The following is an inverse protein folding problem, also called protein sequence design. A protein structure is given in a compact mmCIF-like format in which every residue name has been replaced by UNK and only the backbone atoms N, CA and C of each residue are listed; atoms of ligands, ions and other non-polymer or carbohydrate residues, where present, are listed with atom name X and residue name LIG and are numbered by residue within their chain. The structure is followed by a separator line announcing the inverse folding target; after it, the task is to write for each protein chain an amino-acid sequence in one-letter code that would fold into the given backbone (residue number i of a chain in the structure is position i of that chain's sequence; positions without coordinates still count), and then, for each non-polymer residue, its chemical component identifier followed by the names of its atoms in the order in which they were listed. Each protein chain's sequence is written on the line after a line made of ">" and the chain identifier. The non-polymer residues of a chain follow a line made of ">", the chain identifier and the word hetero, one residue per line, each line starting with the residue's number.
data_IF_018285333213
#
_entry.id   IF_018285333213
#
_cell.length_a   1.000
_cell.length_b   1.000
_cell.length_c   1.000
_cell.angle_alpha   90.00
_cell.angle_beta   90.00
_cell.angle_gamma   90.00
#
_symmetry.space_group_name_H-M   'P 1'
#
loop_
_entity.id
_entity.type
_entity.pdbx_description
1 polymer ?
#
# COMPACT_ATOMS: atom_id res chain seq x y z
N UNK A 1 -9.67 7.72 -9.30
CA UNK A 1 -8.69 8.84 -8.58
C UNK A 1 -7.00 8.54 -8.33
N UNK A 2 -5.76 8.97 -9.15
CA UNK A 2 -4.62 8.72 -9.27
C UNK A 2 -3.90 9.49 -8.41
N UNK A 3 -3.08 9.23 -7.48
CA UNK A 3 -2.34 10.24 -6.68
C UNK A 3 -0.98 9.33 -7.21
N UNK A 4 0.20 10.69 -6.91
CA UNK A 4 1.69 9.85 -7.53
C UNK A 4 2.41 10.48 -6.45
N UNK A 5 3.67 9.80 -5.74
CA UNK A 5 4.64 10.06 -4.65
C UNK A 5 3.92 9.90 -3.47
N UNK A 6 3.13 8.97 -3.28
CA UNK A 6 2.12 9.29 -1.49
C UNK A 6 3.16 8.13 -0.46
N UNK A 7 3.76 8.95 0.08
CA UNK A 7 4.20 8.49 1.80
C UNK A 7 3.50 7.48 2.05
N UNK A 8 4.01 6.32 2.53
CA UNK A 8 3.96 5.20 2.93
C UNK A 8 2.75 5.67 3.76
N UNK A 9 2.99 5.81 5.15
CA UNK A 9 2.42 6.53 6.41
C UNK A 9 1.36 7.22 6.18
N UNK A 10 0.46 8.24 4.51
CA UNK A 10 -0.23 8.48 4.80
C UNK A 10 -1.53 7.33 3.76
N UNK A 11 -0.93 6.11 3.64
CA UNK A 11 -1.80 5.12 2.79
C UNK A 11 -1.84 4.11 3.97
N UNK A 12 -1.11 3.81 4.93
CA UNK A 12 -0.79 2.79 5.99
C UNK A 12 -0.67 3.32 7.52
N UNK A 13 -1.58 2.72 8.70
CA UNK A 13 -1.55 3.11 9.71
C UNK A 13 -0.27 2.26 10.45
N UNK A 14 0.54 2.03 11.51
CA UNK A 14 0.96 1.53 12.76
C UNK A 14 -0.24 1.12 13.72
N UNK A 15 -0.43 -0.36 13.11
CA UNK A 15 -1.55 -1.15 14.15
C UNK A 15 -1.24 -1.02 15.72
N UNK A 16 0.04 -1.01 16.44
CA UNK A 16 0.17 -0.88 17.51
C UNK A 16 -0.51 0.83 18.21
N UNK A 17 -1.52 0.65 19.22
CA UNK A 17 -1.66 1.91 19.62
C UNK A 17 -0.66 2.24 20.26
N UNK A 18 -0.35 3.51 20.35
CA UNK A 18 0.54 4.92 21.02
C UNK A 18 -0.06 4.91 22.08
N UNK A 19 0.61 4.16 22.99
CA UNK A 19 0.08 4.52 24.63
C UNK A 19 0.70 5.87 25.42
N UNK A 20 1.70 5.95 24.96
CA UNK A 20 2.48 7.23 25.38
C UNK A 20 3.26 8.15 24.25
N UNK A 21 3.61 9.30 24.23
CA UNK A 21 4.74 9.95 23.54
C UNK A 21 6.24 9.15 23.11
N UNK A 22 6.56 8.15 24.11
CA UNK A 22 7.74 7.83 24.31
C UNK A 22 7.48 6.40 24.11
N UNK A 23 6.47 5.55 23.46
CA UNK A 23 6.20 4.54 23.05
C UNK A 23 7.23 4.04 21.50
N UNK A 24 8.59 3.79 21.95
CA UNK A 24 9.34 3.34 20.84
C UNK A 24 8.58 2.21 19.87
N UNK A 25 8.24 1.18 20.27
CA UNK A 25 7.71 0.31 18.95
C UNK A 25 7.07 1.02 18.39
N UNK A 26 5.72 1.73 18.66
CA UNK A 26 4.86 3.06 17.52
C UNK A 26 6.05 3.23 16.62
N UNK A 27 6.59 4.46 17.14
CA UNK A 27 7.75 5.16 16.67
C UNK A 27 8.54 4.56 15.64
N UNK A 28 9.39 3.39 15.72
CA UNK A 28 9.91 2.60 15.37
C UNK A 28 8.94 1.98 14.03
N UNK A 29 8.11 1.62 13.61
CA UNK A 29 7.50 1.61 12.44
C UNK A 29 7.15 3.05 11.86
N UNK A 30 6.32 3.94 12.60
CA UNK A 30 5.93 4.89 12.23
C UNK A 30 7.21 5.52 11.36
N UNK A 31 8.20 5.69 11.68
CA UNK A 31 10.02 5.68 10.96
C UNK A 31 9.59 4.84 9.55
N UNK A 32 9.51 3.89 9.82
CA UNK A 32 9.66 2.86 8.40
C UNK A 32 8.79 3.07 7.49
N UNK A 33 7.59 3.55 7.98
CA UNK A 33 6.70 3.75 6.91
C UNK A 33 6.15 5.09 6.06
N UNK A 34 7.24 6.42 7.13
CA UNK A 34 6.75 7.63 7.20
C UNK A 34 7.87 8.32 5.88
N UNK A 35 9.35 7.07 6.19
CA UNK A 35 10.47 7.61 5.44
C UNK A 35 10.09 7.18 4.01
N UNK A 36 9.41 6.47 3.58
CA UNK A 36 9.30 5.86 2.54
C UNK A 36 7.68 5.88 1.26
N UNK A 37 7.87 6.01 0.31
CA UNK A 37 6.33 6.89 -0.71
C UNK A 37 6.36 5.52 -1.77
N UNK A 38 5.54 5.18 -2.23
CA UNK A 38 5.04 4.51 -3.22
C UNK A 38 5.21 5.56 -4.93
N UNK A 39 5.10 5.13 -6.07
CA UNK A 39 5.15 5.68 -7.15
C UNK A 39 3.90 6.30 -7.62
N UNK A 40 2.82 5.53 -7.06
CA UNK A 40 1.38 5.62 -7.45
C UNK A 40 0.58 4.55 -6.79
N UNK A 41 -0.98 5.76 -6.43
CA UNK A 41 -2.36 4.62 -5.42
C UNK A 41 -3.07 5.17 -6.15
N UNK A 42 -4.22 4.23 -6.61
CA UNK A 42 -5.31 4.54 -6.90
C UNK A 42 -6.51 3.96 -6.02
N UNK A 43 -7.26 4.95 -6.39
CA UNK A 43 -8.21 5.51 -5.43
C UNK A 43 -9.64 5.58 -5.86
N UNK A 44 -10.76 5.30 -5.24
CA UNK A 44 -12.03 5.08 -5.20
C UNK A 44 -12.18 6.58 -5.70
N UNK A 45 -12.97 7.32 -6.76
CA UNK A 45 -13.25 8.71 -6.89
C UNK A 45 -14.28 9.34 -5.24
N UNK A 46 -15.46 8.24 -5.14
CA UNK A 46 -15.51 8.68 -3.75
C UNK A 46 -15.41 7.96 -2.82
N UNK A 47 -15.36 8.81 -1.87
CA UNK A 47 -14.71 8.48 -0.43
C UNK A 47 -13.08 7.95 -0.12
N UNK A 48 -12.85 8.03 -1.10
CA UNK A 48 -10.97 7.79 -1.88
C UNK A 48 -10.25 6.57 -1.25
N UNK A 49 -11.17 5.22 -0.69
CA UNK A 49 -10.38 4.33 -0.64
C UNK A 49 -9.54 3.73 -1.26
N UNK A 50 -8.04 3.16 -1.02
CA UNK A 50 -7.16 2.58 -1.75
C UNK A 50 -7.41 1.47 -2.19
N UNK A 51 -7.74 1.71 -3.48
CA UNK A 51 -7.22 0.23 -4.69
C UNK A 51 -6.18 -0.68 -4.58
N UNK A 52 -5.48 0.37 -5.53
CA UNK A 52 -4.20 -0.31 -5.14
C UNK A 52 -2.92 0.49 -5.16
N UNK A 53 -1.93 0.07 -4.55
CA UNK A 53 -0.70 0.52 -5.12
C UNK A 53 0.03 0.24 -5.59
N UNK A 54 1.39 0.50 -6.38
CA UNK A 54 2.00 0.68 -7.56
C UNK A 54 3.56 0.90 -7.12
N UNK A 55 4.04 0.50 -7.59
CA UNK A 55 5.75 0.82 -7.63
C UNK A 55 6.30 0.67 -9.15
N UNK A 56 6.88 1.36 -9.45
CA UNK A 56 8.20 1.61 -11.02
C UNK A 56 9.43 0.53 -10.37
N UNK A 57 10.19 -0.44 -11.22
CA UNK A 57 11.08 -1.32 -10.41
C UNK A 57 12.15 -0.76 -11.64
N UNK A 58 13.21 0.07 -11.06
CA UNK A 58 14.46 0.39 -12.33
C UNK A 58 15.25 -0.81 -11.60
N UNK A 59 16.02 -1.47 -12.91
CA UNK A 59 16.63 -2.87 -12.80
C UNK A 59 18.44 -2.24 -12.00
N UNK A 60 18.36 -0.74 -12.67
CA UNK A 60 19.61 -0.28 -12.25
C UNK A 60 20.27 -0.19 -10.74
N UNK A 61 19.58 -0.57 -9.87
CA UNK A 61 19.94 -0.23 -8.37
C UNK A 61 19.83 -1.31 -7.21
N UNK A 62 20.09 -2.84 -7.53
CA UNK A 62 19.75 -4.13 -6.83
C UNK A 62 21.18 -4.09 -5.46
N UNK A 63 20.51 -2.98 -4.68
CA UNK A 63 21.78 -3.35 -3.79
C UNK A 63 20.92 -4.18 -2.33
N UNK A 64 21.78 -4.72 -1.13
CA UNK A 64 20.87 -5.47 -0.20
C UNK A 64 19.77 -4.92 0.65
N UNK A 65 20.61 -3.44 0.76
CA UNK A 65 19.28 -2.27 1.14
C UNK A 65 18.23 -2.22 0.70
N UNK A 66 17.90 -2.27 -0.61
CA UNK A 66 16.41 -2.04 -1.45
C UNK A 66 15.82 -3.24 -1.22
N UNK A 67 16.83 -4.73 -1.77
CA UNK A 67 15.77 -6.00 -1.23
C UNK A 67 15.39 -5.71 0.42
N UNK A 68 15.84 -5.08 1.39
CA UNK A 68 15.51 -5.60 2.73
C UNK A 68 13.69 -4.29 2.67
N UNK A 69 14.16 -3.18 1.80
CA UNK A 69 13.08 -2.31 1.97
C UNK A 69 11.97 -3.12 1.12
N UNK A 70 12.15 -3.75 0.11
CA UNK A 70 11.02 -3.98 -0.81
C UNK A 70 10.22 -4.80 -0.17
N UNK A 71 11.14 -5.75 0.51
CA UNK A 71 10.37 -6.85 1.64
C UNK A 71 9.29 -6.30 2.45
N UNK A 72 10.20 -4.94 3.11
CA UNK A 72 8.94 -4.33 3.95
C UNK A 72 8.05 -3.78 3.89
N UNK A 73 8.07 -3.31 2.66
CA UNK A 73 6.81 -2.51 1.96
C UNK A 73 5.80 -3.48 1.08
N UNK A 74 6.54 -4.99 0.95
CA UNK A 74 5.26 -6.01 0.94
C UNK A 74 4.46 -6.51 1.91
N UNK A 75 5.48 -6.74 2.71
CA UNK A 75 4.54 -7.06 4.04
C UNK A 75 4.01 -5.97 4.90
N UNK A 76 3.75 -5.05 4.65
CA UNK A 76 3.32 -3.88 5.23
C UNK A 76 1.93 -3.53 4.23
N UNK A 77 2.16 -3.67 3.14
CA UNK A 77 0.85 -3.38 2.22
C UNK A 77 -0.23 -5.14 2.48
N UNK A 78 0.65 -6.24 2.43
CA UNK A 78 0.11 -8.13 2.48
C UNK A 78 -1.02 -7.55 3.65
N UNK A 79 -0.36 -6.83 4.72
CA UNK A 79 -0.90 -7.11 5.91
C UNK A 79 -2.40 -6.00 6.12
N UNK A 80 -2.43 -4.92 5.51
CA UNK A 80 -3.43 -3.99 5.23
C UNK A 80 -4.29 -4.73 4.37
N UNK A 81 -4.05 -5.56 3.39
CA UNK A 81 -5.16 -6.22 2.65
C UNK A 81 -5.23 -5.28 1.20
N UNK A 82 -4.03 -4.60 1.13
CA UNK A 82 -4.03 -3.48 -0.46
C UNK A 82 -2.96 -4.32 -1.06
N UNK A 83 -3.44 -5.11 -2.51
CA UNK A 83 -2.60 -5.04 -3.72
C UNK A 83 -1.41 -4.29 -3.69
N UNK A 84 -0.35 -4.36 -3.82
CA UNK A 84 0.82 -3.81 -4.35
C UNK A 84 1.41 -4.00 -5.98
N UNK A 85 1.76 -3.86 -7.04
CA UNK A 85 1.80 -4.25 -7.92
C UNK A 85 2.96 -3.73 -8.52
N UNK A 86 4.09 -4.16 -9.07
CA UNK A 86 5.07 -3.46 -9.18
C UNK A 86 5.54 -3.62 -10.95
N UNK A 87 5.75 -2.47 -11.75
CA UNK A 87 6.13 -2.69 -12.96
C UNK A 87 7.43 -2.38 -13.34
N UNK A 88 8.44 -2.51 -14.50
CA UNK A 88 9.86 -2.46 -14.68
C UNK A 88 9.48 -0.80 -15.05
N UNK A 89 10.22 -0.25 -15.04
CA UNK A 89 10.26 1.00 -15.58
C UNK A 89 11.08 1.06 -16.70
N UNK A 90 10.00 1.87 -17.89
CA UNK A 90 10.34 1.71 -19.46
C UNK A 90 9.66 2.87 -19.84
N UNK A 91 10.52 3.07 -21.14
CA UNK A 91 10.16 4.28 -21.69
C UNK A 91 8.60 4.26 -22.81
N UNK A 92 8.22 3.40 -22.83
CA UNK A 92 6.70 2.91 -23.44
C UNK A 92 6.67 1.32 -22.57
N UNK A 93 5.33 1.54 -22.25
CA UNK A 93 3.94 0.30 -21.99
C UNK A 93 3.02 0.04 -22.68
N UNK A 94 2.70 -1.66 -22.80
CA UNK A 94 1.54 -2.21 -23.46
C UNK A 94 0.93 -1.81 -22.50
N UNK A 95 -0.80 -1.03 -23.01
CA UNK A 95 -1.76 -0.48 -22.57
C UNK A 95 -2.75 -2.01 -21.97
N UNK A 96 -2.59 -3.12 -22.82
CA UNK A 96 -3.40 -4.30 -22.57
C UNK A 96 -2.42 -4.61 -21.63
N UNK A 97 -1.42 -4.68 -21.11
CA UNK A 97 -0.62 -5.50 -20.30
C UNK A 97 -1.35 -4.89 -18.74
N UNK A 98 -0.65 -3.72 -19.09
CA UNK A 98 -1.12 -2.89 -17.40
C UNK A 98 -2.53 -3.38 -17.24
N UNK A 99 -3.58 -2.98 -18.32
CA UNK A 99 -5.14 -3.41 -17.25
C UNK A 99 -5.35 -4.58 -17.76
N UNK A 100 -5.29 -5.82 -18.11
CA UNK A 100 -4.98 -6.99 -17.73
C UNK A 100 -4.43 -7.13 -16.13
N UNK A 101 -3.27 -6.46 -15.66
CA UNK A 101 -2.86 -6.27 -14.13
C UNK A 101 -3.72 -5.85 -13.21
N UNK A 102 -4.00 -4.68 -13.58
CA UNK A 102 -5.31 -4.12 -12.83
C UNK A 102 -6.58 -4.64 -12.58
N UNK A 103 -6.77 -5.09 -13.75
CA UNK A 103 -8.37 -5.48 -13.85
C UNK A 103 -8.78 -6.07 -12.72
N UNK A 104 -8.70 -6.68 -12.18
CA UNK A 104 -9.22 -8.03 -11.01
C UNK A 104 -9.23 -7.13 -9.37
N UNK A 105 -8.40 -6.02 -9.48
CA UNK A 105 -8.30 -4.99 -8.60
C UNK A 105 -9.13 -4.42 -8.38
N UNK A 106 -9.60 -4.27 -9.46
CA UNK A 106 -10.73 -2.65 -10.13
C UNK A 106 -12.34 -3.40 -9.91
N UNK A 107 -12.57 -4.54 -10.43
CA UNK A 107 -13.98 -5.06 -10.37
C UNK A 107 -14.31 -4.84 -8.70
N UNK A 108 -15.71 -4.26 -8.75
CA UNK A 108 -16.52 -4.33 -7.54
C UNK A 108 -16.76 -5.81 -6.84
N UNK A 109 -16.54 -5.65 -5.70
CA UNK A 109 -16.68 -6.74 -4.95
C UNK A 109 -18.21 -7.36 -5.20
N UNK A 110 -18.32 -8.64 -5.93
CA UNK A 110 -19.99 -9.10 -6.35
C UNK A 110 -20.68 -8.35 -4.90
N UNK A 111 -21.98 -8.21 -5.46
CA UNK A 111 -23.01 -7.98 -4.22
C UNK A 111 -23.17 -9.13 -3.37
N UNK A 112 -22.60 -9.20 -2.15
CA UNK A 112 -22.96 -10.59 -1.85
C UNK A 112 -21.69 -10.86 -0.53
N UNK A 113 -20.84 -10.04 -0.38
CA UNK A 113 -19.57 -10.20 0.68
C UNK A 113 -19.83 -9.13 1.19
N UNK A 114 -20.24 -8.67 2.05
CA UNK A 114 -20.27 -7.50 2.83
C UNK A 114 -20.00 -8.07 4.19
N UNK A 115 -18.97 -8.72 4.35
CA UNK A 115 -18.13 -8.92 5.90
C UNK A 115 -17.17 -7.54 6.36
N UNK A 116 -19.03 -6.75 6.22
CA UNK A 116 -18.80 -5.83 7.30
C UNK A 116 -17.68 -6.61 9.07
N UNK A 117 -16.57 -6.19 8.68
CA UNK A 117 -15.84 -6.44 10.05
C UNK A 117 -16.07 -5.04 10.94
N UNK A 118 -17.26 -4.96 11.76
CA UNK A 118 -17.33 -4.06 12.55
C UNK A 118 -16.06 -4.41 13.69
N UNK A 119 -15.57 -3.73 13.85
CA UNK A 119 -14.36 -3.70 14.68
C UNK A 119 -15.21 -3.48 15.81
N UNK A 120 -15.35 -4.74 16.70
CA UNK A 120 -15.69 -4.14 18.06
C UNK A 120 -14.88 -3.39 19.14
N UNK A 121 -15.29 -2.35 19.34
CA UNK A 121 -14.03 -1.57 19.84
C UNK A 121 -14.80 -2.09 21.49
N UNK A 122 -14.60 -3.54 21.68
CA UNK A 122 -14.87 -3.88 23.10
C UNK A 122 -14.05 -3.07 23.88
N UNK A 123 -14.92 -1.87 24.61
CA UNK A 123 -14.34 -1.29 25.90
C UNK A 123 -14.38 -1.96 26.91
N UNK A 124 -13.80 -2.32 27.90
CA UNK A 124 -14.42 -3.21 29.21
C UNK A 124 -14.31 -1.85 29.86
#
# INVERSE_FOLDING_TARGET
>A
MIACKVRIADVLRVRFRQHHSRDQRWWRYFRLISSKHVDLVLCEPRGGRILIAIELDDRSHRRGDRKRRDRFVDRAFASAGIPLLRFPARGRYNVQEIRAQLAPHLTPPEEGSVVCQKSKSSTP
#
